data_IF_152914277349
#
_entry.id   IF_152914277349
#
_cell.length_a   1.000
_cell.length_b   1.000
_cell.length_c   1.000
_cell.angle_alpha   90.00
_cell.angle_beta   90.00
_cell.angle_gamma   90.00
#
_symmetry.space_group_name_H-M   'P 1'
#
loop_
_entity.id
_entity.type
_entity.pdbx_description
1 polymer ?
#
# COMPACT_ATOMS: atom_id res chain seq x y z
N UNK A 1 -23.94 -9.80 59.67
CA UNK A 1 -22.63 -10.30 59.97
C UNK A 1 -22.49 -10.37 58.32
N UNK A 2 -21.69 -9.35 57.32
CA UNK A 2 -21.86 -8.98 56.21
C UNK A 2 -20.47 -9.08 55.96
N UNK A 3 -19.74 -9.95 55.65
CA UNK A 3 -18.00 -10.43 55.80
C UNK A 3 -17.49 -11.45 54.35
N UNK A 4 -18.43 -11.72 53.91
CA UNK A 4 -18.87 -12.36 52.71
C UNK A 4 -18.43 -12.08 51.12
N UNK A 5 -19.27 -11.16 50.77
CA UNK A 5 -19.48 -10.18 49.70
C UNK A 5 -18.49 -9.68 49.23
N UNK A 6 -17.36 -8.97 49.87
CA UNK A 6 -16.34 -7.60 49.80
C UNK A 6 -14.72 -8.43 49.43
N UNK A 7 -14.77 -9.64 50.44
CA UNK A 7 -13.42 -10.53 49.97
C UNK A 7 -13.53 -11.36 48.62
N UNK A 8 -14.99 -11.64 47.63
CA UNK A 8 -14.62 -12.14 46.66
C UNK A 8 -14.59 -11.12 45.61
N UNK A 9 -14.95 -10.04 45.80
CA UNK A 9 -14.54 -8.86 44.94
C UNK A 9 -13.44 -8.06 45.28
N UNK A 10 -12.76 -8.21 46.17
CA UNK A 10 -11.24 -8.00 46.40
C UNK A 10 -10.17 -8.80 45.43
N UNK A 11 -10.64 -10.45 45.44
CA UNK A 11 -10.04 -11.56 44.86
C UNK A 11 -10.20 -11.62 43.36
N UNK A 12 -11.64 -10.92 42.86
CA UNK A 12 -11.48 -10.67 41.43
C UNK A 12 -10.56 -9.59 41.24
N UNK A 13 -10.46 -8.62 41.87
CA UNK A 13 -9.89 -7.14 41.17
C UNK A 13 -7.70 -7.61 41.57
N UNK A 14 -7.50 -8.36 42.27
CA UNK A 14 -6.24 -8.61 42.64
C UNK A 14 -5.87 -9.53 41.24
N UNK A 15 -6.65 -10.61 40.56
CA UNK A 15 -6.44 -11.11 39.82
C UNK A 15 -6.41 -10.47 38.18
N UNK A 16 -7.32 -9.51 38.20
CA UNK A 16 -7.38 -8.45 37.17
C UNK A 16 -5.79 -7.69 37.55
N UNK A 17 -5.59 -6.91 38.37
CA UNK A 17 -4.19 -6.23 38.27
C UNK A 17 -3.02 -7.27 38.53
N UNK A 18 -2.74 -8.67 38.79
CA UNK A 18 -2.32 -9.79 38.20
C UNK A 18 -2.41 -10.08 36.58
N UNK A 19 -3.01 -9.97 36.16
CA UNK A 19 -3.03 -10.25 34.69
C UNK A 19 -2.42 -8.73 33.81
N UNK A 20 -3.16 -7.72 34.31
CA UNK A 20 -2.71 -6.22 33.73
C UNK A 20 -1.34 -5.70 34.16
N UNK A 21 -0.17 -6.26 34.87
CA UNK A 21 0.81 -6.30 35.65
C UNK A 21 1.81 -6.95 34.30
N UNK A 22 1.13 -8.41 34.27
CA UNK A 22 2.16 -9.73 33.11
C UNK A 22 2.21 -8.65 31.36
N UNK A 23 0.55 -7.74 31.67
CA UNK A 23 0.58 -7.45 30.11
C UNK A 23 1.81 -6.20 30.07
N UNK A 24 1.94 -5.59 30.82
CA UNK A 24 2.67 -4.79 31.38
C UNK A 24 3.88 -4.90 30.97
N UNK A 25 4.41 -5.95 31.72
CA UNK A 25 5.57 -6.61 31.99
C UNK A 25 6.12 -6.77 30.22
N UNK A 26 5.30 -7.41 29.47
CA UNK A 26 5.32 -8.01 28.10
C UNK A 26 5.55 -6.29 27.12
N UNK A 27 4.80 -5.80 27.26
CA UNK A 27 5.21 -4.33 27.24
C UNK A 27 6.10 -3.26 26.91
N UNK A 28 6.87 -3.51 28.42
CA UNK A 28 8.31 -3.05 28.60
C UNK A 28 9.03 -3.60 28.04
N UNK A 29 8.68 -5.02 27.70
CA UNK A 29 10.22 -5.89 27.31
C UNK A 29 9.75 -5.26 25.51
N UNK A 30 8.50 -5.32 25.14
CA UNK A 30 8.25 -4.96 23.89
C UNK A 30 9.31 -3.57 23.39
N UNK A 31 9.08 -2.91 24.46
CA UNK A 31 9.58 -1.51 24.96
C UNK A 31 11.23 -1.21 24.42
N UNK A 32 12.10 -2.04 25.27
CA UNK A 32 13.14 -2.62 25.23
C UNK A 32 13.89 -3.23 24.58
N UNK A 33 12.98 -4.14 23.95
CA UNK A 33 13.26 -4.59 22.23
C UNK A 33 14.08 -3.02 21.32
N UNK A 34 12.35 -2.49 21.49
CA UNK A 34 12.46 -1.34 20.27
C UNK A 34 13.47 -0.78 20.34
N UNK A 35 14.10 -0.16 21.70
CA UNK A 35 14.90 0.94 22.23
C UNK A 35 16.22 0.18 21.81
N UNK A 36 16.38 -1.32 22.15
CA UNK A 36 17.78 -1.78 21.80
C UNK A 36 17.94 -2.23 19.95
N UNK A 37 16.95 -2.04 19.33
CA UNK A 37 16.54 -2.55 17.73
C UNK A 37 17.23 -0.74 17.45
N UNK A 38 16.08 -0.08 17.96
CA UNK A 38 16.62 1.53 17.29
C UNK A 38 18.31 1.70 17.93
N UNK A 39 18.91 1.11 18.41
CA UNK A 39 20.49 1.83 19.16
C UNK A 39 21.09 1.22 17.93
N UNK A 40 20.56 0.04 17.62
CA UNK A 40 21.45 -1.13 16.72
C UNK A 40 21.78 -0.47 15.73
N UNK A 41 20.51 0.11 14.99
CA UNK A 41 20.62 0.86 13.77
C UNK A 41 20.80 1.91 13.80
N UNK A 42 21.16 3.12 14.98
CA UNK A 42 21.88 4.25 14.84
C UNK A 42 23.49 3.86 14.88
N UNK A 43 23.60 2.87 15.29
CA UNK A 43 24.96 2.47 15.33
C UNK A 43 25.56 1.35 14.16
N UNK A 44 25.29 1.20 13.51
CA UNK A 44 25.54 0.44 11.64
C UNK A 44 25.19 1.85 10.80
N UNK A 45 24.46 2.61 11.25
CA UNK A 45 24.45 4.21 10.39
C UNK A 45 25.48 4.89 10.33
N UNK A 46 26.28 4.52 11.83
CA UNK A 46 27.67 5.00 12.09
C UNK A 46 28.66 4.72 11.98
N UNK A 47 28.88 3.32 11.83
CA UNK A 47 30.24 2.63 11.51
C UNK A 47 30.32 2.56 10.02
N UNK A 48 29.08 2.65 9.39
CA UNK A 48 28.96 2.90 7.68
C UNK A 48 29.96 4.25 7.11
N UNK A 49 29.72 5.42 8.21
CA UNK A 49 30.14 6.60 7.78
C UNK A 49 31.60 6.78 7.58
N UNK A 50 32.49 5.97 8.35
CA UNK A 50 33.79 5.98 8.04
C UNK A 50 34.55 5.42 7.06
N UNK A 51 34.12 5.48 5.37
CA UNK A 51 34.54 4.93 4.38
C UNK A 51 33.45 6.12 3.21
N UNK A 52 34.00 7.19 2.59
CA UNK A 52 33.32 7.67 1.74
C UNK A 52 33.14 8.70 1.83
N UNK A 53 33.94 9.97 1.70
CA UNK A 53 33.81 11.22 2.04
C UNK A 53 32.46 11.61 0.80
N UNK A 54 31.96 13.12 0.81
CA UNK A 54 32.03 13.63 0.01
C UNK A 54 30.24 13.55 -0.84
N UNK A 55 29.40 14.52 -0.26
CA UNK A 55 27.87 15.14 -0.49
C UNK A 55 27.39 15.20 0.36
N UNK A 56 27.56 16.35 1.11
CA UNK A 56 26.27 17.17 1.52
C UNK A 56 24.89 16.19 2.52
N UNK A 57 25.30 16.60 3.42
CA UNK A 57 25.26 15.75 4.59
C UNK A 57 23.46 16.81 4.86
N UNK A 58 22.50 16.29 4.27
CA UNK A 58 21.13 16.13 5.37
C UNK A 58 20.47 15.04 5.81
N UNK A 59 21.15 15.49 7.39
CA UNK A 59 20.70 14.45 8.45
C UNK A 59 18.86 14.70 8.68
N UNK A 60 18.30 14.07 7.69
CA UNK A 60 16.84 13.96 8.09
C UNK A 60 16.43 13.33 9.70
N UNK A 61 16.90 14.05 10.57
CA UNK A 61 16.22 14.38 11.95
C UNK A 61 14.77 13.95 11.75
N UNK A 62 13.98 12.48 11.76
CA UNK A 62 12.76 12.27 12.03
C UNK A 62 11.86 12.54 13.05
N UNK A 63 12.43 13.14 14.14
CA UNK A 63 11.64 13.93 15.17
C UNK A 63 11.07 14.52 15.31
N UNK A 64 11.58 16.20 13.56
CA UNK A 64 11.15 17.36 13.77
C UNK A 64 10.23 17.35 12.64
N UNK A 65 9.82 16.46 12.05
CA UNK A 65 8.91 16.73 10.83
C UNK A 65 7.70 16.28 11.47
N UNK A 66 7.09 15.07 12.37
CA UNK A 66 5.87 15.16 12.56
C UNK A 66 5.36 15.25 14.21
N UNK A 67 4.98 16.65 14.51
CA UNK A 67 4.54 17.35 15.32
C UNK A 67 3.23 16.59 15.57
N UNK A 68 3.56 15.70 16.24
CA UNK A 68 1.61 14.75 16.34
C UNK A 68 0.94 15.64 17.06
N UNK A 69 1.07 16.23 18.30
CA UNK A 69 0.03 17.32 18.14
C UNK A 69 0.07 18.17 17.25
N UNK A 70 0.53 18.57 16.79
CA UNK A 70 0.37 20.02 15.86
C UNK A 70 -0.79 19.08 14.42
N UNK A 71 -0.48 18.29 14.03
CA UNK A 71 -1.54 17.18 13.45
C UNK A 71 -2.63 16.79 13.76
N UNK A 72 -2.59 16.44 15.38
CA UNK A 72 -4.22 16.29 16.00
C UNK A 72 -5.06 18.02 15.81
N UNK A 73 -4.31 18.84 16.66
CA UNK A 73 -4.90 20.35 16.64
C UNK A 73 -5.48 20.48 15.36
N UNK A 74 -4.96 20.46 13.81
CA UNK A 74 -5.03 20.54 12.69
C UNK A 74 -6.66 19.90 12.14
N UNK A 75 -6.43 18.62 12.52
CA UNK A 75 -7.61 17.62 12.21
C UNK A 75 -8.79 18.24 13.01
N UNK A 76 -8.65 18.85 14.21
CA UNK A 76 -9.87 18.89 14.94
C UNK A 76 -10.20 20.35 14.79
N UNK A 77 -9.08 21.47 13.94
CA UNK A 77 -9.22 22.33 13.30
C UNK A 77 -10.32 22.59 11.92
N UNK A 78 -10.26 21.65 11.06
CA UNK A 78 -10.90 21.34 10.15
C UNK A 78 -12.09 20.99 10.32
N UNK A 79 -12.36 20.96 10.71
CA UNK A 79 -14.13 20.47 11.41
C UNK A 79 -14.63 21.97 10.79
N UNK A 80 -13.82 23.22 11.18
CA UNK A 80 -14.66 24.61 11.14
C UNK A 80 -15.31 25.30 10.00
N UNK A 81 -14.28 25.03 9.09
CA UNK A 81 -13.95 25.01 7.61
C UNK A 81 -14.24 24.41 6.46
N UNK A 82 -15.53 24.46 6.16
CA UNK A 82 -15.56 23.53 4.91
C UNK A 82 -14.48 24.02 3.60
N UNK A 83 -13.68 23.82 3.41
CA UNK A 83 -13.39 23.76 2.38
C UNK A 83 -14.08 22.63 1.33
N UNK A 84 -14.96 23.61 0.79
CA UNK A 84 -16.15 23.27 -0.39
C UNK A 84 -15.38 22.55 -1.31
N UNK A 85 -15.70 20.70 -0.95
CA UNK A 85 -15.91 20.15 -2.67
C UNK A 85 -17.21 19.67 -2.47
N UNK A 86 -17.86 19.69 -3.15
CA UNK A 86 -19.39 19.62 -3.39
C UNK A 86 -20.12 18.37 -2.94
N UNK A 87 -20.59 18.71 -1.51
CA UNK A 87 -21.92 17.52 -1.32
C UNK A 87 -21.28 17.23 0.24
N UNK A 88 -22.27 17.74 1.58
CA UNK A 88 -22.03 17.27 2.90
C UNK A 88 -21.93 15.54 2.87
N UNK A 89 -21.33 14.77 2.87
CA UNK A 89 -21.09 13.29 3.21
C UNK A 89 -22.09 12.90 4.67
N UNK A 90 -22.98 12.45 4.76
CA UNK A 90 -24.01 12.11 6.00
C UNK A 90 -24.03 10.77 5.53
N UNK A 91 -23.25 10.08 6.58
CA UNK A 91 -22.80 8.62 6.41
C UNK A 91 -23.99 7.96 7.09
N UNK A 92 -24.72 8.41 7.70
CA UNK A 92 -26.20 7.66 8.13
C UNK A 92 -27.15 7.79 6.90
N UNK A 93 -26.88 8.95 6.29
CA UNK A 93 -27.69 8.84 5.16
C UNK A 93 -27.97 7.92 4.26
N UNK A 94 -26.14 7.85 3.88
CA UNK A 94 -25.91 6.49 2.88
C UNK A 94 -26.54 5.39 3.80
N UNK A 95 -26.49 4.85 4.70
CA UNK A 95 -26.18 3.67 4.83
C UNK A 95 -27.95 3.18 5.02
N UNK A 96 -28.62 4.60 5.78
CA UNK A 96 -30.13 4.16 5.17
C UNK A 96 -31.18 4.35 4.21
N UNK A 97 -30.03 4.62 2.97
CA UNK A 97 -30.80 4.45 1.79
C UNK A 97 -30.65 3.20 1.00
N UNK A 98 -29.74 2.26 1.40
CA UNK A 98 -29.46 1.24 1.06
C UNK A 98 -30.51 0.11 1.36
N UNK A 99 -31.22 0.34 2.45
CA UNK A 99 -32.34 -0.39 2.53
C UNK A 99 -33.73 -0.17 2.25
N UNK A 100 -34.47 0.74 1.24
CA UNK A 100 -35.48 0.86 0.83
C UNK A 100 -35.72 0.98 -1.04
N UNK A 101 -36.52 -0.50 -1.20
CA UNK A 101 -37.10 -0.54 -2.42
C UNK A 101 -36.92 -0.37 -4.05
N UNK A 102 -36.67 -1.22 -4.52
CA UNK A 102 -37.49 -1.58 -6.02
C UNK A 102 -37.41 -0.52 -6.67
N UNK A 103 -36.77 -0.64 -8.23
CA UNK A 103 -36.57 -0.40 -9.17
C UNK A 103 -35.34 0.62 -10.00
N UNK A 104 -35.19 -0.24 -11.48
CA UNK A 104 -34.11 -0.64 -12.33
C UNK A 104 -33.47 0.64 -13.14
N UNK A 105 -32.54 0.84 -12.69
CA UNK A 105 -31.50 2.12 -13.58
C UNK A 105 -30.04 1.90 -13.34
N UNK A 106 -29.47 1.18 -14.46
CA UNK A 106 -28.03 1.42 -14.34
C UNK A 106 -26.98 0.97 -14.09
N UNK A 107 -26.45 0.03 -14.08
CA UNK A 107 -25.10 -0.63 -14.45
C UNK A 107 -23.64 -0.60 -14.11
N UNK A 108 -23.58 1.27 -13.82
CA UNK A 108 -22.29 1.29 -13.38
C UNK A 108 -21.79 1.14 -11.85
N UNK A 109 -22.93 1.10 -11.04
CA UNK A 109 -22.46 0.91 -9.47
C UNK A 109 -22.18 -0.02 -9.31
N UNK A 110 -22.79 -1.41 -9.76
CA UNK A 110 -22.07 -2.61 -9.69
C UNK A 110 -20.92 -2.74 -9.45
N UNK A 111 -20.33 -2.37 -10.12
CA UNK A 111 -18.16 -2.36 -10.14
C UNK A 111 -18.10 -2.36 -8.83
N UNK A 112 -18.30 -1.10 -8.71
CA UNK A 112 -17.79 -0.70 -7.57
C UNK A 112 -17.92 -1.46 -5.64
N UNK A 113 -19.37 -1.75 -6.02
CA UNK A 113 -19.57 -2.25 -5.22
C UNK A 113 -19.42 -3.90 -4.92
N UNK A 114 -19.58 -4.85 -5.60
CA UNK A 114 -18.97 -5.76 -5.87
C UNK A 114 -17.39 -5.73 -5.26
N UNK A 115 -16.41 -4.60 -5.63
CA UNK A 115 -15.00 -4.74 -5.11
C UNK A 115 -14.73 -4.83 -3.55
N UNK A 116 -15.61 -4.21 -2.94
CA UNK A 116 -15.63 -3.67 -1.79
C UNK A 116 -16.46 -4.45 -0.66
N UNK A 117 -17.26 -5.91 -0.97
CA UNK A 117 -17.99 -7.03 -0.61
C UNK A 117 -17.10 -8.27 -1.05
N UNK A 118 -16.20 -8.38 -1.16
CA UNK A 118 -15.47 -9.84 -1.09
C UNK A 118 -14.46 -9.80 -0.10
N UNK A 119 -14.97 -10.52 1.08
CA UNK A 119 -14.28 -10.49 2.39
C UNK A 119 -13.09 -11.20 1.72
N UNK A 120 -11.71 -10.49 1.61
CA UNK A 120 -10.31 -11.14 1.25
C UNK A 120 -9.47 -11.41 2.11
N UNK A 121 -10.02 -13.18 1.40
CA UNK A 121 -9.71 -14.50 1.89
C UNK A 121 -8.76 -14.90 2.69
N UNK A 122 -7.60 -13.93 2.42
CA UNK A 122 -5.94 -14.00 2.41
C UNK A 122 -5.95 -12.13 3.31
N UNK A 123 -5.90 -11.51 4.29
CA UNK A 123 -5.47 -9.83 4.36
C UNK A 123 -4.33 -9.74 4.16
N UNK A 124 -3.16 -10.90 4.40
CA UNK A 124 -1.70 -10.54 4.21
C UNK A 124 -1.13 -10.76 2.37
N UNK A 125 -2.32 -10.95 1.55
CA UNK A 125 -1.80 -11.49 0.50
C UNK A 125 -2.13 -9.85 -0.36
N UNK A 126 -3.28 -9.25 0.08
CA UNK A 126 -3.45 -7.92 -0.83
C UNK A 126 -2.63 -6.87 -0.91
N UNK A 127 -1.06 -6.83 0.10
CA UNK A 127 -0.17 -5.90 -0.07
C UNK A 127 0.77 -6.73 -1.10
N UNK A 128 1.04 -7.78 -1.36
CA UNK A 128 1.71 -8.70 -2.01
C UNK A 128 0.76 -8.26 -3.47
N UNK A 129 -0.43 -8.06 -3.68
CA UNK A 129 -0.90 -7.99 -5.01
C UNK A 129 -0.76 -6.78 -5.26
N UNK A 130 -1.16 -5.89 -4.51
CA UNK A 130 -0.95 -3.99 -4.55
C UNK A 130 0.28 -4.00 -4.95
N UNK A 131 1.54 -3.95 -4.25
CA UNK A 131 2.63 -4.18 -4.86
C UNK A 131 2.55 -4.74 -6.37
N UNK A 132 2.03 -5.84 -6.92
CA UNK A 132 2.24 -6.49 -7.84
C UNK A 132 1.60 -5.65 -9.25
N UNK A 133 0.37 -5.24 -8.57
CA UNK A 133 -0.53 -4.63 -9.87
C UNK A 133 0.18 -3.43 -9.84
N UNK A 134 0.68 -2.22 -8.89
CA UNK A 134 1.45 -0.95 -9.19
C UNK A 134 2.69 -1.79 -10.70
N UNK A 135 3.82 -2.32 -9.91
CA UNK A 135 4.69 -2.60 -11.12
C UNK A 135 4.06 -3.05 -12.60
N UNK A 136 2.56 -3.48 -12.62
CA UNK A 136 1.92 -3.82 -13.85
C UNK A 136 1.52 -2.60 -14.77
N UNK A 137 0.73 -1.97 -13.60
CA UNK A 137 0.28 -0.67 -14.23
C UNK A 137 1.37 0.11 -14.80
N UNK A 138 3.04 0.21 -13.81
CA UNK A 138 3.85 1.18 -15.17
C UNK A 138 4.56 0.10 -15.92
N UNK A 139 4.54 -1.01 -15.79
CA UNK A 139 4.95 -1.99 -17.30
C UNK A 139 3.79 -1.76 -17.80
N UNK A 140 2.57 -1.62 -18.06
CA UNK A 140 1.47 -1.77 -19.03
C UNK A 140 1.39 -0.35 -19.78
N UNK A 141 1.85 1.07 -18.75
CA UNK A 141 1.34 1.99 -19.32
C UNK A 141 2.96 2.58 -20.50
N UNK A 142 4.11 2.16 -20.21
CA UNK A 142 5.38 2.33 -20.87
C UNK A 142 5.11 1.28 -22.48
N UNK A 143 4.35 0.03 -21.85
CA UNK A 143 4.99 -0.82 -23.24
C UNK A 143 2.97 -1.33 -23.91
N UNK A 144 2.48 -0.56 -23.85
CA UNK A 144 1.17 -0.18 -24.42
C UNK A 144 0.81 -1.21 -25.29
N UNK A 145 1.99 -1.29 -26.80
CA UNK A 145 1.77 -2.30 -27.90
C UNK A 145 2.15 -3.60 -27.42
N UNK A 146 2.62 -4.11 -26.33
CA UNK A 146 2.62 -5.42 -26.34
C UNK A 146 1.74 -6.29 -24.78
N UNK A 147 1.50 -7.15 -25.78
CA UNK A 147 0.07 -8.07 -25.46
C UNK A 147 0.82 -8.65 -24.13
N UNK A 148 2.28 -9.75 -23.73
CA UNK A 148 2.73 -9.65 -23.01
C UNK A 148 3.98 -9.07 -22.43
N UNK A 149 4.00 -9.28 -21.23
CA UNK A 149 4.98 -8.54 -20.26
C UNK A 149 5.98 -9.69 -19.62
N UNK A 150 6.59 -10.51 -20.23
CA UNK A 150 7.14 -12.04 -19.12
C UNK A 150 8.54 -11.68 -19.69
N UNK A 151 9.14 -11.42 -18.04
CA UNK A 151 10.28 -11.00 -18.11
C UNK A 151 10.91 -9.61 -17.71
N UNK A 152 9.64 -8.84 -17.84
CA UNK A 152 9.62 -7.32 -17.96
C UNK A 152 9.22 -7.28 -16.42
N UNK A 153 10.51 -6.53 -15.83
CA UNK A 153 10.00 -5.56 -14.67
C UNK A 153 10.61 -4.45 -14.68
N UNK A 154 10.38 -3.45 -13.60
CA UNK A 154 10.33 -2.05 -13.27
C UNK A 154 11.81 -1.45 -13.21
N UNK A 155 12.79 -2.58 -13.15
CA UNK A 155 14.29 -2.18 -12.94
C UNK A 155 14.75 -2.44 -14.32
N UNK A 156 14.19 -3.33 -14.84
CA UNK A 156 14.80 -3.44 -16.37
C UNK A 156 13.99 -3.06 -17.26
N UNK A 157 13.30 -1.87 -17.69
CA UNK A 157 12.23 -1.26 -18.39
C UNK A 157 13.46 -0.80 -19.36
N UNK A 158 14.42 -0.16 -19.12
CA UNK A 158 15.50 0.55 -20.40
C UNK A 158 15.90 -0.58 -21.40
N UNK A 159 16.46 -2.05 -20.52
CA UNK A 159 16.74 -2.39 -21.54
C UNK A 159 15.57 -3.71 -22.18
N UNK A 160 14.61 -3.34 -22.07
CA UNK A 160 13.30 -3.85 -22.77
C UNK A 160 13.00 -2.98 -23.80
N UNK A 161 12.56 -1.37 -22.78
CA UNK A 161 12.93 -0.74 -24.76
C UNK A 161 13.62 -0.85 -25.92
N UNK A 162 14.91 -1.24 -25.63
CA UNK A 162 16.00 -1.72 -26.43
C UNK A 162 15.62 -2.84 -27.40
N UNK A 163 15.29 -3.79 -26.29
CA UNK A 163 14.93 -5.11 -27.08
C UNK A 163 13.78 -5.28 -27.85
N UNK A 164 12.38 -4.47 -27.69
CA UNK A 164 11.24 -4.42 -28.27
C UNK A 164 11.28 -3.37 -29.12
N UNK A 165 11.93 -2.52 -29.14
CA UNK A 165 12.32 -1.33 -30.43
C UNK A 165 13.49 -2.04 -31.54
N UNK A 166 14.15 -3.24 -30.90
CA UNK A 166 15.12 -4.45 -32.38
C UNK A 166 14.39 -5.24 -32.93
N UNK A 167 14.24 -4.66 -34.39
CA UNK A 167 13.28 -5.75 -35.11
C UNK A 167 14.07 -6.69 -35.29
N UNK A 168 13.63 -8.05 -34.63
CA UNK A 168 14.04 -9.60 -34.45
C UNK A 168 14.50 -10.26 -35.85
N UNK A 169 14.25 -10.08 -37.07
CA UNK A 169 14.26 -10.67 -38.10
C UNK A 169 15.93 -9.95 -39.13
N UNK A 170 15.67 -8.21 -38.77
CA UNK A 170 16.97 -7.37 -39.28
C UNK A 170 17.96 -6.98 -38.79
N UNK A 171 17.61 -7.21 -36.79
CA UNK A 171 18.65 -6.40 -35.92
C UNK A 171 18.63 -4.75 -35.75
N UNK A 172 17.63 -3.96 -36.80
CA UNK A 172 17.87 -2.66 -37.06
C UNK A 172 16.81 -2.30 -35.56
N UNK A 173 17.01 -0.98 -35.18
CA UNK A 173 16.37 -0.70 -34.48
C UNK A 173 15.36 0.65 -34.69
N UNK A 174 14.34 0.40 -34.50
CA UNK A 174 12.98 1.49 -34.80
C UNK A 174 13.44 2.84 -33.55
N UNK A 175 14.48 3.53 -33.88
CA UNK A 175 14.81 4.75 -33.71
C UNK A 175 13.53 5.57 -32.65
N UNK A 176 12.43 5.66 -34.07
CA UNK A 176 11.15 6.31 -33.56
C UNK A 176 10.79 5.81 -32.50
N UNK A 177 10.27 4.38 -32.40
CA UNK A 177 9.67 4.01 -31.50
C UNK A 177 10.03 3.82 -30.10
N UNK A 178 11.93 3.78 -30.42
CA UNK A 178 12.64 3.76 -29.05
C UNK A 178 12.67 4.74 -28.25
N UNK A 179 12.42 5.94 -29.31
CA UNK A 179 12.45 6.90 -28.64
C UNK A 179 11.28 7.85 -27.55
N UNK A 180 9.89 7.60 -28.50
CA UNK A 180 8.94 7.27 -27.97
C UNK A 180 8.22 6.45 -26.69
N UNK A 181 9.11 5.30 -26.42
CA UNK A 181 8.93 4.52 -25.43
C UNK A 181 9.86 5.00 -24.18
N UNK A 182 10.55 5.62 -25.03
CA UNK A 182 11.82 5.93 -24.04
C UNK A 182 11.34 7.68 -23.02
N UNK A 183 10.66 8.57 -23.91
CA UNK A 183 10.08 9.90 -23.45
C UNK A 183 9.19 9.43 -22.67
N UNK A 184 8.24 7.99 -22.64
CA UNK A 184 6.86 7.82 -22.14
C UNK A 184 7.38 7.32 -20.35
N UNK A 185 8.35 6.52 -20.78
CA UNK A 185 8.79 6.04 -19.38
C UNK A 185 9.45 6.67 -18.30
N UNK A 186 10.41 7.88 -18.97
CA UNK A 186 11.12 9.13 -18.89
C UNK A 186 10.31 10.16 -17.78
N UNK A 187 8.60 10.84 -18.47
CA UNK A 187 7.88 11.31 -18.09
C UNK A 187 6.96 10.98 -16.67
N UNK A 188 6.79 9.21 -16.72
CA UNK A 188 6.07 8.59 -15.96
C UNK A 188 6.92 8.97 -14.54
N UNK A 189 8.42 8.31 -14.63
CA UNK A 189 8.99 8.37 -13.62
C UNK A 189 9.17 9.63 -13.15
N UNK A 190 9.36 10.87 -14.20
CA UNK A 190 8.97 11.57 -13.33
C UNK A 190 8.13 12.17 -12.44
N UNK A 191 6.73 11.75 -12.79
CA UNK A 191 5.67 12.10 -12.49
C UNK A 191 5.62 10.95 -10.65
N UNK A 192 5.87 10.10 -11.03
CA UNK A 192 6.20 8.84 -9.77
C UNK A 192 6.86 9.45 -8.92
N UNK A 193 7.84 10.09 -9.22
CA UNK A 193 8.88 10.62 -8.70
C UNK A 193 8.38 11.71 -7.19
N UNK A 194 7.91 12.67 -7.74
CA UNK A 194 7.10 13.65 -7.39
C UNK A 194 6.28 13.28 -6.27
N UNK A 195 5.24 11.81 -6.37
CA UNK A 195 4.93 11.51 -5.75
C UNK A 195 5.21 10.35 -4.44
N UNK A 196 6.78 10.69 -4.48
CA UNK A 196 7.72 9.85 -3.60
C UNK A 196 8.69 8.42 -4.19
N UNK A 197 8.09 8.07 -5.17
CA UNK A 197 8.47 6.75 -5.82
C UNK A 197 10.09 7.04 -6.24
N UNK A 198 10.76 5.95 -5.46
CA UNK A 198 12.19 5.83 -5.92
C UNK A 198 12.50 5.02 -6.54
N UNK A 199 12.95 5.02 -7.67
CA UNK A 199 13.97 3.79 -9.03
C UNK A 199 14.56 2.88 -8.05
N UNK A 200 15.80 3.63 -7.01
CA UNK A 200 17.05 2.43 -6.43
C UNK A 200 15.98 1.81 -5.23
N UNK A 201 15.31 2.35 -4.65
CA UNK A 201 14.65 1.31 -3.79
C UNK A 201 12.78 0.71 -3.81
N UNK A 202 12.34 1.04 -4.35
CA UNK A 202 10.67 0.62 -4.35
C UNK A 202 10.85 -0.96 -5.28
N UNK A 203 11.39 -1.00 -6.37
CA UNK A 203 11.20 -2.01 -7.37
C UNK A 203 11.95 -3.17 -6.34
N UNK A 204 13.10 -3.17 -5.92
CA UNK A 204 13.28 -4.34 -5.21
C UNK A 204 12.62 -4.60 -3.88
N UNK A 205 11.91 -3.38 -3.25
CA UNK A 205 11.25 -3.72 -2.21
C UNK A 205 9.89 -4.23 -2.56
N UNK A 206 9.50 -4.06 -3.57
CA UNK A 206 8.28 -4.38 -4.15
C UNK A 206 8.18 -5.56 -4.36
N UNK A 207 9.29 -6.25 -4.96
CA UNK A 207 9.79 -7.81 -5.34
C UNK A 207 9.91 -8.56 -3.63
N UNK A 208 10.92 -7.79 -2.72
CA UNK A 208 10.59 -8.43 -1.70
C UNK A 208 9.17 -8.38 -0.99
N UNK A 209 8.02 -7.48 -1.28
CA UNK A 209 7.01 -8.07 -1.00
C UNK A 209 6.35 -8.49 -1.44
N UNK A 210 6.06 -8.82 -2.47
CA UNK A 210 5.47 -10.13 -3.79
C UNK A 210 5.91 -11.30 -3.40
N UNK A 211 7.11 -11.41 -2.59
CA UNK A 211 7.88 -12.71 -2.73
C UNK A 211 7.71 -13.13 -1.06
N UNK A 212 7.73 -12.23 -0.20
CA UNK A 212 6.97 -12.46 1.33
C UNK A 212 5.50 -12.96 1.36
N UNK A 213 4.90 -12.14 0.51
CA UNK A 213 3.75 -12.06 0.80
C UNK A 213 2.45 -12.86 0.10
N UNK A 214 3.02 -12.66 -1.38
CA UNK A 214 2.26 -13.48 -2.72
C UNK A 214 1.12 -12.81 -3.26
N UNK A 215 0.77 -12.88 -4.09
CA UNK A 215 -0.32 -11.93 -5.32
C UNK A 215 -1.52 -13.00 -4.64
N UNK A 216 -2.27 -12.31 -4.72
CA UNK A 216 -3.56 -13.15 -4.56
C UNK A 216 -3.75 -14.16 -6.29
N UNK A 217 -4.53 -15.19 -6.08
CA UNK A 217 -4.44 -16.32 -6.92
C UNK A 217 -5.80 -16.16 -7.72
N UNK A 218 -6.50 -15.63 -7.01
CA UNK A 218 -8.23 -15.24 -7.68
C UNK A 218 -7.92 -14.23 -8.59
N UNK A 219 -7.42 -15.24 -10.14
CA UNK A 219 -8.38 -14.34 -11.02
C UNK A 219 -10.11 -14.10 -10.47
N UNK A 220 -10.44 -13.02 -10.95
CA UNK A 220 -11.78 -12.93 -10.55
C UNK A 220 -12.64 -14.49 -11.26
N UNK A 221 -13.45 -15.22 -10.10
CA UNK A 221 -13.44 -16.57 -10.95
C UNK A 221 -14.67 -16.09 -11.79
N UNK A 222 -14.48 -16.42 -13.10
CA UNK A 222 -15.58 -17.03 -14.33
C UNK A 222 -17.09 -16.88 -14.10
N UNK A 223 -17.74 -16.39 -13.27
CA UNK A 223 -18.76 -16.49 -12.87
C UNK A 223 -19.62 -15.44 -13.83
N UNK A 224 -18.87 -14.27 -14.04
CA UNK A 224 -19.76 -13.59 -15.01
C UNK A 224 -19.69 -13.67 -16.12
N UNK A 225 -19.12 -15.20 -17.26
CA UNK A 225 -19.15 -15.60 -18.51
C UNK A 225 -20.45 -16.79 -18.50
N UNK A 226 -20.95 -17.19 -17.24
CA UNK A 226 -21.92 -18.03 -17.63
C UNK A 226 -23.21 -18.06 -16.92
N UNK A 227 -23.64 -16.52 -16.26
CA UNK A 227 -25.16 -16.24 -16.54
C UNK A 227 -25.75 -15.59 -17.57
N UNK A 228 -24.87 -15.38 -18.63
CA UNK A 228 -25.65 -14.63 -19.92
C UNK A 228 -26.53 -15.47 -20.36
N UNK A 229 -26.57 -16.91 -20.78
CA UNK A 229 -27.15 -17.77 -21.10
C UNK A 229 -27.38 -17.75 -22.85
N UNK A 230 -26.59 -17.43 -23.49
CA UNK A 230 -26.38 -17.73 -25.00
C UNK A 230 -26.12 -18.95 -24.88
N UNK A 231 -27.23 -19.89 -25.64
CA UNK A 231 -27.85 -21.48 -25.98
C UNK A 231 -28.12 -19.92 -27.54
N UNK A 232 -27.01 -20.35 -28.56
CA UNK A 232 -27.54 -20.72 -29.81
C UNK A 232 -26.14 -21.36 -30.43
#
# INVERSE_FOLDING_TARGET
>A
MDTEGGGASLRLENEKLRHDNDDLKIMLGLVKENFDLKSKLQTTLTSDTLRESTARNTTIQWQDIVDEDRFKHELHQSSKHPHRTSSPVNLESYTKSCMCTDSPQHEETASYSYIMSQKVKDPERLVGEMAFQLDRRILSYVFQGQTRLYGFTVLNIRDKIIQVSTHHLTGKVDEGYRLQLSQRHAELMAKLKQLGYSMTLHPPFTEFIINTYGILKQRADSYSAQELGYNR
#
